data_IF_584333854672
#
_entry.id   IF_584333854672
#
_cell.length_a   1.000
_cell.length_b   1.000
_cell.length_c   1.000
_cell.angle_alpha   90.00
_cell.angle_beta   90.00
_cell.angle_gamma   90.00
#
_symmetry.space_group_name_H-M   'P 1'
#
loop_
_entity.id
_entity.type
_entity.pdbx_description
1 polymer ?
#
# COMPACT_ATOMS: atom_id res chain seq x y z
N UNK A 1 -23.65 10.68 7.36
CA UNK A 1 -23.41 9.32 6.32
C UNK A 1 -21.88 9.67 5.53
N UNK A 2 -21.16 10.24 5.59
CA UNK A 2 -19.97 9.79 4.55
C UNK A 2 -20.47 8.65 3.96
N UNK A 3 -20.51 8.56 2.51
CA UNK A 3 -20.84 6.97 1.41
C UNK A 3 -19.71 6.60 1.92
N UNK A 4 -20.46 4.95 1.39
CA UNK A 4 -19.03 3.97 1.95
C UNK A 4 -18.04 4.40 1.45
N UNK A 5 -17.18 4.58 1.77
CA UNK A 5 -15.25 4.71 0.95
C UNK A 5 -15.12 6.10 1.14
N UNK A 6 -15.66 7.47 1.49
CA UNK A 6 -15.27 8.49 1.61
C UNK A 6 -16.06 9.02 3.33
N UNK A 7 -14.66 9.42 3.87
CA UNK A 7 -15.19 10.66 5.10
C UNK A 7 -15.75 11.42 5.33
N UNK A 8 -15.97 12.85 3.85
CA UNK A 8 -16.18 13.97 3.95
C UNK A 8 -16.94 14.02 2.23
N UNK A 9 -18.29 14.53 2.54
CA UNK A 9 -18.85 14.53 1.45
C UNK A 9 -18.34 14.95 0.27
N UNK A 10 -18.51 14.58 -1.18
CA UNK A 10 -18.06 14.00 -2.22
C UNK A 10 -17.58 15.53 -3.01
N UNK A 11 -18.61 16.50 -3.20
CA UNK A 11 -18.42 17.95 -2.89
C UNK A 11 -17.57 18.56 -2.72
N UNK A 12 -17.34 18.42 -1.47
CA UNK A 12 -16.36 19.24 -0.93
C UNK A 12 -14.69 18.73 -1.01
N UNK A 13 -14.59 17.77 -1.85
CA UNK A 13 -13.61 17.01 -2.28
C UNK A 13 -12.35 18.04 -3.72
N UNK A 14 -11.69 17.75 -3.34
CA UNK A 14 -10.67 18.34 -4.58
C UNK A 14 -10.79 17.48 -5.78
N UNK A 15 -10.65 17.19 -7.08
CA UNK A 15 -10.37 16.29 -7.68
C UNK A 15 -8.91 15.54 -7.62
N UNK A 16 -7.81 16.45 -7.11
CA UNK A 16 -6.44 15.42 -6.83
C UNK A 16 -6.68 14.72 -5.57
N UNK A 17 -7.67 14.93 -4.42
CA UNK A 17 -7.85 14.11 -3.01
C UNK A 17 -8.45 13.02 -3.77
N UNK A 18 -9.69 13.22 -5.08
CA UNK A 18 -10.87 12.41 -4.71
C UNK A 18 -9.64 10.81 -5.81
N UNK A 19 -8.95 11.02 -6.86
CA UNK A 19 -8.08 10.09 -7.57
C UNK A 19 -6.87 9.61 -6.87
N UNK A 20 -6.79 10.61 -5.61
CA UNK A 20 -5.76 10.06 -4.38
C UNK A 20 -6.63 9.13 -4.06
N UNK A 21 -7.61 9.20 -3.70
CA UNK A 21 -8.54 8.20 -2.70
C UNK A 21 -8.63 7.11 -3.19
N UNK A 22 -8.70 7.16 -4.56
CA UNK A 22 -8.77 5.73 -5.53
C UNK A 22 -7.75 4.77 -5.98
N UNK A 23 -6.63 5.63 -5.85
CA UNK A 23 -5.49 5.30 -5.92
C UNK A 23 -4.97 4.29 -4.46
N UNK A 24 -5.42 4.78 -3.07
CA UNK A 24 -5.06 4.06 -2.11
C UNK A 24 -5.82 3.61 -1.55
N UNK A 25 -7.46 3.46 -1.47
CA UNK A 25 -8.55 2.31 -1.81
C UNK A 25 -7.97 0.98 -2.48
N UNK A 26 -7.74 1.14 -3.59
CA UNK A 26 -7.48 0.32 -4.74
C UNK A 26 -6.13 -0.64 -3.55
N UNK A 27 -5.09 -0.17 -3.54
CA UNK A 27 -3.30 -0.52 -2.65
C UNK A 27 -3.59 -1.31 -1.23
N UNK A 28 -5.11 -0.86 -1.08
CA UNK A 28 -5.84 -1.24 0.19
C UNK A 28 -5.95 -2.22 0.21
N UNK A 29 -7.05 -2.79 -1.15
CA UNK A 29 -7.92 -3.56 -1.42
C UNK A 29 -6.88 -4.88 -2.06
N UNK A 30 -5.58 -4.40 -2.64
CA UNK A 30 -4.43 -5.68 -3.13
C UNK A 30 -4.03 -5.87 -1.89
N UNK A 31 -3.56 -5.23 -0.79
CA UNK A 31 -3.13 -5.70 0.17
C UNK A 31 -3.81 -7.01 0.92
N UNK A 32 -5.32 -6.66 1.17
CA UNK A 32 -5.90 -7.08 2.00
C UNK A 32 -5.96 -8.67 1.06
N UNK A 33 -5.95 -8.30 -0.37
CA UNK A 33 -6.14 -10.00 -1.23
C UNK A 33 -5.12 -10.99 -0.80
N UNK A 34 -3.56 -9.31 -1.23
CA UNK A 34 -2.37 -11.11 -0.66
C UNK A 34 -2.16 -11.61 0.97
N UNK A 35 -2.81 -10.45 1.92
CA UNK A 35 -3.02 -11.37 2.85
C UNK A 35 -3.96 -12.69 2.83
N UNK A 36 -5.52 -12.73 2.40
CA UNK A 36 -6.47 -12.68 2.75
C UNK A 36 -5.52 -14.63 1.74
N UNK A 37 -5.13 -14.47 0.47
CA UNK A 37 -4.95 -15.60 -0.70
C UNK A 37 -4.07 -16.14 0.22
N UNK A 38 -2.96 -15.54 1.17
CA UNK A 38 -1.84 -16.34 1.66
C UNK A 38 -2.38 -17.05 2.95
N UNK A 39 -3.27 -16.46 3.70
CA UNK A 39 -3.70 -17.33 5.12
C UNK A 39 -4.51 -18.72 4.62
N UNK A 40 -5.86 -18.32 3.50
CA UNK A 40 -6.05 -19.44 2.48
C UNK A 40 -5.42 -20.44 1.62
N UNK A 41 -4.06 -20.44 1.30
CA UNK A 41 -3.21 -20.72 0.79
C UNK A 41 -2.89 -22.18 1.44
N UNK A 42 -2.55 -21.12 2.85
CA UNK A 42 -1.41 -22.34 3.86
C UNK A 42 -2.66 -22.76 4.95
N UNK A 43 -4.09 -23.20 4.56
CA UNK A 43 -5.33 -23.43 5.49
C UNK A 43 -5.77 -24.42 4.12
N UNK A 44 -5.24 -24.64 3.07
CA UNK A 44 -5.50 -25.47 1.98
C UNK A 44 -4.99 -26.48 2.06
N UNK A 45 -6.29 -27.74 1.57
CA UNK A 45 -5.90 -28.92 1.70
C UNK A 45 -5.48 -29.91 -0.16
N UNK A 46 -6.28 -29.00 -0.84
CA UNK A 46 -6.09 -29.41 -2.31
C UNK A 46 -4.86 -28.65 -3.47
N UNK A 47 -3.60 -29.18 -3.12
CA UNK A 47 -2.65 -28.48 -4.02
C UNK A 47 -2.90 -27.56 -4.96
N UNK A 48 -3.91 -27.90 -5.80
CA UNK A 48 -4.33 -27.23 -7.51
C UNK A 48 -5.01 -25.81 -7.00
N UNK A 49 -5.81 -26.12 -5.60
CA UNK A 49 -6.17 -24.63 -5.68
C UNK A 49 -5.19 -23.80 -4.63
N UNK A 50 -4.32 -24.47 -3.34
CA UNK A 50 -3.27 -23.68 -3.20
C UNK A 50 -2.51 -23.19 -4.36
N UNK A 51 -1.88 -23.45 -4.91
CA UNK A 51 -0.89 -23.19 -6.18
C UNK A 51 -1.94 -22.36 -7.05
N UNK A 52 -3.33 -21.86 -6.91
CA UNK A 52 -3.92 -20.43 -7.94
C UNK A 52 -4.10 -19.74 -6.95
N UNK A 53 -4.35 -19.92 -5.75
CA UNK A 53 -4.33 -19.16 -4.68
C UNK A 53 -2.88 -18.29 -4.19
N UNK A 54 -2.31 -19.10 -4.22
CA UNK A 54 -0.22 -18.50 -4.39
C UNK A 54 0.01 -17.38 -5.79
N UNK A 55 -0.57 -18.14 -6.71
CA UNK A 55 -0.39 -17.21 -8.00
C UNK A 55 -0.83 -16.02 -8.16
N UNK A 56 -2.04 -15.81 -7.43
CA UNK A 56 -3.11 -14.71 -7.57
C UNK A 56 -2.87 -13.89 -6.47
N UNK A 57 -2.22 -13.95 -4.79
CA UNK A 57 -1.82 -13.17 -4.30
C UNK A 57 -0.19 -12.57 -5.14
N UNK A 58 0.27 -13.32 -5.66
CA UNK A 58 1.72 -12.34 -6.21
C UNK A 58 1.48 -11.39 -7.17
N UNK A 59 0.72 -11.95 -7.89
CA UNK A 59 -0.26 -10.95 -8.99
C UNK A 59 -0.82 -9.83 -8.48
N UNK A 60 -1.16 -10.19 -7.19
CA UNK A 60 -1.89 -8.62 -6.44
C UNK A 60 -0.77 -7.45 -5.85
N UNK A 61 0.47 -8.36 -5.41
CA UNK A 61 2.25 -7.65 -5.55
C UNK A 61 2.07 -6.26 -6.40
N UNK A 62 2.19 -7.42 -7.89
CA UNK A 62 2.19 -6.43 -9.33
C UNK A 62 1.20 -5.23 -9.18
N UNK A 63 -0.29 -5.77 -8.81
CA UNK A 63 -0.89 -4.96 -8.95
C UNK A 63 -0.82 -3.70 -7.91
N UNK A 64 -0.25 -3.77 -6.61
CA UNK A 64 -0.03 -3.08 -5.52
C UNK A 64 1.14 -2.16 -5.97
N UNK A 65 1.92 -2.74 -6.65
CA UNK A 65 3.52 -1.72 -6.55
C UNK A 65 3.65 -0.99 -7.61
N UNK A 66 1.87 -0.86 -9.16
CA UNK A 66 1.94 -0.27 -10.12
C UNK A 66 1.20 0.87 -8.97
N UNK A 67 0.28 0.79 -8.58
CA UNK A 67 -0.62 1.70 -7.96
C UNK A 67 0.05 2.41 -7.11
N UNK A 68 1.11 1.97 -6.31
CA UNK A 68 1.63 2.92 -5.30
C UNK A 68 3.07 3.40 -6.42
N UNK A 69 3.66 2.85 -7.55
CA UNK A 69 3.96 4.11 -7.90
C UNK A 69 3.31 5.69 -8.65
N UNK A 70 2.24 4.70 -8.63
CA UNK A 70 1.33 6.44 -9.25
C UNK A 70 1.16 7.33 -8.79
N UNK A 71 0.98 6.54 -7.38
CA UNK A 71 1.12 7.37 -5.72
C UNK A 71 2.17 8.57 -5.50
N UNK A 72 3.41 7.63 -5.86
CA UNK A 72 4.67 8.21 -5.84
C UNK A 72 4.90 8.96 -6.89
N UNK A 73 4.58 9.27 -7.81
CA UNK A 73 4.54 9.97 -9.13
C UNK A 73 3.38 11.41 -9.11
N UNK A 74 2.41 10.90 -8.20
CA UNK A 74 1.04 12.29 -7.96
C UNK A 74 1.18 12.56 -6.94
N UNK A 75 2.31 12.32 -5.98
CA UNK A 75 2.29 13.16 -4.31
C UNK A 75 3.57 13.03 -3.58
N UNK A 76 4.16 14.63 -4.24
CA UNK A 76 5.18 14.69 -3.70
C UNK A 76 5.73 14.34 -1.44
N UNK A 77 5.13 14.30 -1.18
CA UNK A 77 5.06 13.93 0.54
C UNK A 77 5.76 12.20 0.35
N UNK A 78 4.59 11.64 -0.63
CA UNK A 78 4.94 10.01 -0.75
C UNK A 78 6.01 9.99 -1.47
N UNK A 79 6.28 10.76 -2.48
CA UNK A 79 7.39 10.32 -2.80
C UNK A 79 9.09 10.46 -1.87
N UNK A 80 8.91 11.95 -1.58
CA UNK A 80 10.07 12.06 -0.55
C UNK A 80 9.89 10.81 0.61
N UNK A 81 8.88 10.40 1.02
CA UNK A 81 8.77 9.20 2.40
C UNK A 81 9.90 7.91 1.63
N UNK A 82 8.97 7.61 0.69
CA UNK A 82 8.71 5.97 -0.21
C UNK A 82 10.64 6.14 -0.31
N UNK A 83 11.70 7.25 -1.10
CA UNK A 83 12.49 7.32 -1.45
C UNK A 83 13.67 7.20 -0.62
N UNK A 84 12.98 7.46 1.14
CA UNK A 84 13.80 7.30 2.20
C UNK A 84 14.05 6.36 2.79
N UNK A 85 13.01 5.29 2.53
CA UNK A 85 12.95 4.03 3.18
C UNK A 85 13.29 2.83 2.44
N UNK A 86 12.43 3.06 1.12
CA UNK A 86 12.84 1.92 0.25
C UNK A 86 14.36 1.80 -0.31
N UNK A 87 14.54 0.34 -0.75
CA UNK A 87 15.41 -0.18 -0.89
C UNK A 87 17.00 0.36 -0.19
N UNK A 88 16.60 0.57 1.25
CA UNK A 88 17.59 0.57 2.06
C UNK A 88 17.86 -0.30 2.88
N UNK A 89 19.02 -0.50 3.65
CA UNK A 89 19.46 -1.74 4.30
C UNK A 89 19.95 -0.93 5.87
N UNK A 90 19.70 -1.73 6.63
CA UNK A 90 19.49 -1.18 8.11
C UNK A 90 18.39 -1.11 8.77
N UNK A 91 18.58 -0.38 9.91
CA UNK A 91 17.28 -0.06 10.79
C UNK A 91 16.36 0.94 10.61
N UNK A 92 15.16 0.32 9.91
CA UNK A 92 14.08 1.45 9.00
C UNK A 92 13.59 2.19 10.51
N UNK A 93 13.30 2.39 11.58
CA UNK A 93 13.58 3.25 12.52
C UNK A 93 14.52 3.97 13.32
N UNK A 94 15.80 3.51 12.74
CA UNK A 94 17.27 4.53 13.41
C UNK A 94 17.54 4.96 12.34
N UNK A 95 16.93 5.14 10.83
CA UNK A 95 17.12 6.09 9.76
C UNK A 95 16.38 6.82 9.80
N UNK A 96 15.17 7.28 10.78
CA UNK A 96 14.44 8.55 10.61
C UNK A 96 14.88 9.50 11.75
N UNK A 97 15.97 8.80 12.80
CA UNK A 97 16.68 9.72 13.74
C UNK A 97 17.66 10.33 12.76
N UNK A 98 18.87 9.75 12.30
CA UNK A 98 19.94 10.44 11.16
C UNK A 98 19.13 11.32 10.23
N UNK A 99 17.93 11.00 9.80
CA UNK A 99 17.37 12.14 8.58
C UNK A 99 16.62 13.03 9.25
N UNK A 100 16.14 13.39 10.51
CA UNK A 100 15.35 13.78 10.94
C UNK A 100 15.95 14.64 12.30
N UNK A 101 17.50 14.70 12.46
CA UNK A 101 18.35 15.34 13.08
C UNK A 101 18.12 15.56 14.73
N UNK A 102 17.39 14.53 15.07
CA UNK A 102 16.64 13.90 16.38
C UNK A 102 17.68 13.27 17.10
N UNK A 103 18.69 14.18 17.16
CA UNK A 103 19.89 13.31 18.46
C UNK A 103 19.19 13.53 19.79
N UNK A 104 18.74 12.28 20.58
CA UNK A 104 18.10 12.36 21.22
C UNK A 104 18.81 12.85 22.66
N UNK A 105 17.80 13.38 23.71
CA UNK A 105 18.65 13.96 24.82
C UNK A 105 18.46 13.11 25.77
#
# INVERSE_FOLDING_TARGET
MSSEGLHVPREKLKGRTLNLHYAITSLIEEFEAVDWYRQRADDCDDPTLEAILRHNAREELEHAAMVLEWIRRNDAEANMQLKEYLFTEGSITGHEEDATGKDGD
#
